data_IF_405275748470
#
_entry.id   IF_405275748470
#
_cell.length_a   1.000
_cell.length_b   1.000
_cell.length_c   1.000
_cell.angle_alpha   90.00
_cell.angle_beta   90.00
_cell.angle_gamma   90.00
#
_symmetry.space_group_name_H-M   'P 1'
#
loop_
_entity.id
_entity.type
_entity.pdbx_description
1 polymer ?
#
# COMPACT_ATOMS: atom_id res chain seq x y z
N UNK A 1 68.08 -4.20 11.57
CA UNK A 1 67.63 -4.86 10.06
C UNK A 1 66.44 -3.65 9.84
N UNK A 2 67.11 -3.47 8.11
CA UNK A 2 66.48 -3.03 7.32
C UNK A 2 65.31 -3.61 6.76
N UNK A 3 64.00 -3.83 6.81
CA UNK A 3 63.07 -4.22 6.74
C UNK A 3 62.66 -3.40 4.90
N UNK A 4 63.12 -4.41 3.61
CA UNK A 4 62.96 -4.33 2.28
C UNK A 4 61.39 -4.56 2.38
N UNK A 5 60.91 -3.67 1.60
CA UNK A 5 59.42 -3.80 1.52
C UNK A 5 59.56 -4.55 -0.13
N UNK A 6 60.60 -4.94 -1.11
CA UNK A 6 60.18 -5.59 -2.04
C UNK A 6 60.36 -7.17 -1.65
N UNK A 7 60.88 -6.98 -0.32
CA UNK A 7 61.12 -8.60 0.36
C UNK A 7 59.66 -8.97 0.50
N UNK A 8 58.83 -8.00 1.22
CA UNK A 8 57.50 -8.21 1.86
C UNK A 8 56.72 -8.31 0.78
N UNK A 9 57.03 -8.09 -0.64
CA UNK A 9 55.99 -8.11 -2.00
C UNK A 9 55.36 -6.77 -1.65
N UNK A 10 55.66 -5.78 -1.21
CA UNK A 10 55.39 -4.45 -1.16
C UNK A 10 55.94 -3.81 -2.50
N UNK A 11 55.12 -2.76 -3.19
CA UNK A 11 56.05 -2.38 -4.42
C UNK A 11 56.07 -0.75 -4.45
N UNK A 12 55.47 -0.03 -3.32
CA UNK A 12 55.74 1.27 -2.80
C UNK A 12 55.93 1.82 -1.58
N UNK A 13 55.10 1.69 -0.63
CA UNK A 13 54.62 2.12 1.00
C UNK A 13 54.08 0.74 1.38
N UNK A 14 54.35 0.65 2.85
CA UNK A 14 53.72 -0.30 3.91
C UNK A 14 52.54 -0.03 4.05
N UNK A 15 51.61 -0.48 3.62
CA UNK A 15 50.14 -0.34 4.01
C UNK A 15 49.96 0.21 5.24
N UNK A 16 49.24 1.28 5.62
CA UNK A 16 48.82 1.63 7.09
C UNK A 16 47.46 0.86 7.64
N UNK A 17 47.43 -0.20 8.75
CA UNK A 17 46.46 -0.89 9.48
C UNK A 17 45.83 -0.02 10.52
N UNK A 18 46.10 1.07 11.06
CA UNK A 18 45.48 1.93 11.92
C UNK A 18 43.65 2.12 11.70
N UNK A 19 42.95 1.95 12.79
CA UNK A 19 42.04 1.16 12.27
C UNK A 19 41.21 0.52 10.90
N UNK A 20 41.63 -0.53 11.10
CA UNK A 20 41.37 -1.98 9.88
C UNK A 20 41.31 -2.78 10.96
N UNK A 21 40.23 -3.64 10.56
CA UNK A 21 40.55 -5.05 10.85
C UNK A 21 42.17 -5.70 9.57
N UNK A 22 42.17 -7.02 10.25
CA UNK A 22 43.25 -7.52 9.09
C UNK A 22 42.23 -8.61 8.57
N UNK A 23 41.99 -9.03 7.50
CA UNK A 23 41.92 -10.13 6.82
C UNK A 23 42.45 -10.86 6.04
N UNK A 24 42.42 -11.99 6.20
CA UNK A 24 43.45 -12.83 5.15
C UNK A 24 42.74 -12.53 3.11
N UNK A 25 43.64 -12.54 2.39
CA UNK A 25 43.24 -11.84 1.17
C UNK A 25 42.65 -13.43 0.20
N UNK A 26 41.86 -13.23 -0.51
CA UNK A 26 41.21 -14.49 -1.40
C UNK A 26 42.84 -14.21 -2.23
N UNK A 27 41.50 -14.97 -3.46
CA UNK A 27 42.71 -15.40 -4.43
C UNK A 27 42.48 -14.34 -5.56
N UNK A 28 41.54 -13.50 -5.60
CA UNK A 28 41.97 -12.17 -6.48
C UNK A 28 42.35 -10.93 -6.09
N UNK A 29 42.58 -10.87 -4.51
CA UNK A 29 42.96 -9.29 -3.79
C UNK A 29 44.07 -9.61 -4.29
N UNK A 30 45.05 -8.32 -4.14
CA UNK A 30 45.95 -7.95 -3.78
C UNK A 30 46.77 -7.83 -2.47
N UNK A 31 47.88 -7.97 -2.40
CA UNK A 31 48.50 -7.89 -0.72
C UNK A 31 48.65 -6.18 -0.68
N UNK A 32 48.32 -6.25 0.64
CA UNK A 32 48.02 -4.64 1.28
C UNK A 32 46.55 -4.08 0.82
N UNK A 33 45.57 -4.75 0.07
CA UNK A 33 44.63 -3.88 -0.17
C UNK A 33 44.10 -3.48 1.01
N UNK A 34 43.11 -2.26 0.73
CA UNK A 34 42.18 -2.03 2.02
C UNK A 34 40.75 -1.64 1.06
N UNK A 35 39.90 -2.00 1.98
CA UNK A 35 39.05 -1.56 1.63
C UNK A 35 37.38 -1.38 3.14
N UNK A 36 35.88 -1.95 2.27
CA UNK A 36 34.64 -1.82 3.12
C UNK A 36 34.93 -0.55 4.01
N UNK A 37 33.87 -0.02 4.89
CA UNK A 37 33.37 1.30 5.54
C UNK A 37 33.17 0.98 6.94
N UNK A 38 33.32 2.28 7.35
CA UNK A 38 32.52 2.06 9.05
C UNK A 38 31.46 2.68 9.07
N UNK A 39 30.47 2.79 7.89
CA UNK A 39 29.51 3.51 7.75
C UNK A 39 29.13 2.56 6.84
N UNK A 40 27.33 2.19 7.25
CA UNK A 40 26.73 1.37 6.27
C UNK A 40 25.22 2.20 6.28
N UNK A 41 25.54 2.30 4.63
CA UNK A 41 23.86 2.68 4.48
C UNK A 41 22.75 2.40 3.68
N UNK A 42 21.79 2.09 3.97
CA UNK A 42 20.85 1.06 3.69
C UNK A 42 20.05 2.31 2.57
N UNK A 43 20.07 1.98 1.61
CA UNK A 43 19.61 2.57 0.45
C UNK A 43 17.45 1.94 0.39
N UNK A 44 16.47 2.26 -0.79
CA UNK A 44 15.61 1.37 -0.95
C UNK A 44 15.82 -0.01 -1.77
N UNK A 45 16.68 0.47 -2.63
CA UNK A 45 17.32 -1.04 -3.61
C UNK A 45 17.53 -2.06 -2.14
N UNK A 46 17.80 -1.83 -1.20
CA UNK A 46 18.41 -2.79 -0.48
C UNK A 46 17.48 -3.70 0.21
N UNK A 47 16.22 -2.66 0.21
CA UNK A 47 15.02 -3.24 0.99
C UNK A 47 14.44 -4.52 0.44
N UNK A 48 13.65 -5.73 0.90
CA UNK A 48 12.80 -6.39 0.39
C UNK A 48 12.42 -5.99 -0.77
N UNK A 49 12.08 -6.66 -2.08
CA UNK A 49 10.87 -6.12 -3.04
C UNK A 49 9.56 -7.22 -2.91
N UNK A 50 8.96 -6.21 -1.87
CA UNK A 50 7.47 -7.06 -1.44
C UNK A 50 6.35 -6.13 -1.97
N UNK A 51 5.41 -6.68 -2.48
CA UNK A 51 3.72 -5.78 -2.62
C UNK A 51 2.87 -5.61 -1.66
N UNK A 52 2.89 -4.93 -1.06
CA UNK A 52 1.44 -5.08 -0.31
C UNK A 52 0.24 -5.12 -0.90
N UNK A 53 -0.60 -6.14 -0.20
CA UNK A 53 -2.01 -6.01 -0.86
C UNK A 53 -2.56 -5.96 0.20
N UNK A 54 -3.77 -5.50 0.18
CA UNK A 54 -4.51 -4.95 1.58
C UNK A 54 -6.33 -4.97 0.37
N UNK A 55 -7.41 -5.47 1.64
CA UNK A 55 -8.53 -5.12 1.20
C UNK A 55 -9.06 -3.93 1.88
N UNK A 56 -9.97 -2.35 1.26
CA UNK A 56 -9.79 -1.34 1.38
C UNK A 56 -11.56 -1.44 1.47
N UNK A 57 -12.26 -0.61 2.13
CA UNK A 57 -13.41 -0.80 2.52
C UNK A 57 -14.21 0.88 2.79
N UNK A 58 -15.78 1.30 2.23
CA UNK A 58 -15.69 2.48 2.95
C UNK A 58 -17.56 2.63 2.57
N UNK A 59 -18.03 3.53 2.92
CA UNK A 59 -19.43 3.99 2.90
C UNK A 59 -19.26 5.31 2.13
N UNK A 60 -20.49 5.55 1.20
CA UNK A 60 -20.23 6.97 0.60
C UNK A 60 -20.85 7.97 1.64
N UNK A 61 -20.91 9.46 1.59
CA UNK A 61 -21.10 10.47 2.70
C UNK A 61 -22.28 11.27 2.10
N UNK A 62 -22.53 10.64 1.13
CA UNK A 62 -24.27 11.32 0.34
C UNK A 62 -25.26 10.10 0.43
N UNK A 63 -25.68 9.98 1.28
CA UNK A 63 -27.10 9.26 1.73
C UNK A 63 -28.20 9.61 0.59
N UNK A 64 -28.03 8.76 -0.45
CA UNK A 64 -29.41 9.25 -1.47
C UNK A 64 -30.54 9.66 -1.06
N UNK A 65 -31.02 10.61 -0.48
CA UNK A 65 -32.70 10.63 -0.06
C UNK A 65 -33.40 10.86 -1.30
N UNK A 66 -34.53 10.07 -1.15
CA UNK A 66 -35.42 10.38 -1.67
C UNK A 66 -37.06 10.40 -1.70
N UNK A 67 -37.54 11.23 -2.00
CA UNK A 67 -39.95 11.02 -0.82
C UNK A 67 -40.09 10.85 -2.67
N UNK A 68 -41.32 9.93 -1.96
CA UNK A 68 -42.52 9.70 -3.17
C UNK A 68 -43.35 10.70 -2.54
N UNK A 69 -43.92 11.21 -3.62
CA UNK A 69 -45.31 12.33 -3.42
C UNK A 69 -46.22 12.63 -4.33
N UNK A 70 -47.47 13.10 -4.03
CA UNK A 70 -48.54 13.02 -5.13
C UNK A 70 -48.14 14.45 -6.17
N UNK A 71 -48.41 14.38 -7.73
CA UNK A 71 -47.86 15.12 -8.75
C UNK A 71 -48.55 16.61 -8.41
N UNK A 72 -49.78 16.51 -7.77
CA UNK A 72 -50.10 18.11 -7.46
C UNK A 72 -50.60 17.98 -5.88
N UNK A 73 -50.48 19.43 -5.22
CA UNK A 73 -51.30 18.77 -3.74
C UNK A 73 -50.63 18.17 -2.72
N UNK A 74 -51.24 17.92 -1.79
CA UNK A 74 -51.08 17.06 -0.59
C UNK A 74 -51.82 15.66 -0.31
N UNK A 75 -52.63 15.11 -1.50
CA UNK A 75 -52.92 14.32 -1.83
C UNK A 75 -52.81 13.19 -3.44
N UNK A 76 -52.80 12.12 -3.48
CA UNK A 76 -53.24 11.72 -4.70
C UNK A 76 -54.61 11.75 -4.72
N UNK A 77 -55.22 12.17 -6.19
CA UNK A 77 -56.73 12.13 -6.14
C UNK A 77 -56.79 11.08 -7.20
N UNK A 78 -57.25 9.66 -6.42
CA UNK A 78 -57.90 8.88 -7.20
C UNK A 78 -59.92 9.03 -7.61
N UNK A 79 -60.35 9.65 -8.93
CA UNK A 79 -61.08 9.74 -9.22
C UNK A 79 -62.12 8.74 -8.89
N UNK A 80 -63.48 8.39 -8.27
CA UNK A 80 -64.36 7.66 -8.22
C UNK A 80 -65.26 7.22 -7.34
N UNK A 81 -66.29 8.67 -7.44
CA UNK A 81 -67.61 8.97 -7.37
C UNK A 81 -68.69 8.24 -8.36
N UNK A 82 -69.88 8.08 -7.99
CA UNK A 82 -70.84 7.85 -9.13
C UNK A 82 -71.32 8.92 -9.86
N UNK A 83 -70.96 10.25 -9.65
CA UNK A 83 -71.23 11.73 -9.88
C UNK A 83 -70.23 12.48 -10.18
N UNK A 84 -69.69 12.39 -11.44
CA UNK A 84 -69.11 13.84 -11.88
C UNK A 84 -67.75 13.92 -11.50
N UNK A 85 -66.56 13.48 -12.44
CA UNK A 85 -65.14 13.69 -12.35
C UNK A 85 -64.56 13.68 -13.94
N UNK A 86 -64.74 15.38 -15.05
CA UNK A 86 -64.49 15.52 -15.87
C UNK A 86 -62.98 15.31 -16.28
N UNK A 87 -62.72 14.06 -16.56
CA UNK A 87 -61.11 14.22 -17.13
C UNK A 87 -60.62 12.60 -17.39
N UNK A 88 -60.27 12.53 -18.56
CA UNK A 88 -60.09 10.90 -18.50
C UNK A 88 -58.65 10.40 -18.21
N UNK A 89 -58.55 9.87 -17.06
CA UNK A 89 -57.76 9.36 -16.22
C UNK A 89 -57.31 8.78 -15.21
N UNK A 90 -57.37 7.61 -14.84
CA UNK A 90 -57.28 6.44 -13.62
C UNK A 90 -58.59 5.92 -13.16
N UNK A 91 -58.46 4.67 -13.25
CA UNK A 91 -59.73 3.61 -12.80
C UNK A 91 -59.76 4.02 -11.36
N UNK A 92 -60.98 3.25 -11.03
CA UNK A 92 -61.65 2.86 -9.53
C UNK A 92 -60.86 2.00 -9.04
N UNK A 93 -59.68 2.38 -7.93
CA UNK A 93 -59.16 1.82 -6.66
C UNK A 93 -60.07 1.09 -5.95
N UNK A 94 -60.66 -0.11 -6.08
CA UNK A 94 -61.28 -1.20 -5.06
C UNK A 94 -61.61 -0.83 -3.64
N UNK A 95 -61.93 -1.01 -2.95
CA UNK A 95 -62.29 -0.78 -1.01
C UNK A 95 -60.98 -1.05 -0.37
N UNK A 96 -60.27 -1.94 -0.98
CA UNK A 96 -58.79 -2.72 -0.60
C UNK A 96 -57.51 -1.38 -1.67
N UNK A 97 -57.68 -1.04 -2.34
CA UNK A 97 -56.62 -0.44 -3.04
C UNK A 97 -56.12 0.62 -2.28
N UNK A 98 -55.15 1.14 -2.68
CA UNK A 98 -54.45 2.32 -1.96
C UNK A 98 -54.74 3.36 -2.54
N UNK A 99 -55.40 4.15 -1.63
CA UNK A 99 -55.77 6.00 -1.93
C UNK A 99 -57.38 6.08 -2.41
N UNK A 100 -58.68 5.21 -1.93
CA UNK A 100 -59.90 5.45 -2.27
C UNK A 100 -60.16 7.22 -1.79
N UNK A 101 -61.65 7.18 -2.29
CA UNK A 101 -62.13 8.48 -1.84
C UNK A 101 -61.96 8.94 -0.18
N UNK A 102 -61.19 10.02 -0.20
CA UNK A 102 -61.13 10.94 0.70
C UNK A 102 -59.97 10.56 1.45
N UNK A 103 -59.50 9.40 1.08
CA UNK A 103 -57.82 8.56 1.60
C UNK A 103 -56.86 9.25 1.86
N UNK A 104 -56.37 10.02 2.93
CA UNK A 104 -55.40 10.90 2.48
C UNK A 104 -54.02 9.54 2.57
N UNK A 105 -53.62 9.26 1.25
CA UNK A 105 -52.41 8.46 0.29
C UNK A 105 -51.41 8.79 0.88
N UNK A 106 -50.68 8.66 1.81
CA UNK A 106 -49.34 9.08 2.11
C UNK A 106 -48.35 8.24 1.67
N UNK A 107 -47.80 8.42 0.87
CA UNK A 107 -46.69 7.17 0.08
C UNK A 107 -45.29 6.60 1.37
N UNK A 108 -45.44 5.66 1.66
CA UNK A 108 -44.47 4.84 2.84
C UNK A 108 -43.33 6.03 2.90
N UNK A 109 -42.66 5.78 4.01
CA UNK A 109 -41.47 6.34 4.65
C UNK A 109 -40.51 6.43 3.28
N UNK A 110 -40.22 7.89 2.85
CA UNK A 110 -38.72 8.19 2.19
C UNK A 110 -37.70 7.21 3.07
N UNK A 111 -36.63 6.24 2.80
CA UNK A 111 -35.30 5.88 2.59
C UNK A 111 -33.98 6.39 2.27
N UNK A 112 -33.18 6.40 3.83
CA UNK A 112 -31.59 6.53 3.19
C UNK A 112 -31.31 5.52 2.78
N UNK A 113 -30.51 5.29 2.20
CA UNK A 113 -29.64 4.52 1.58
C UNK A 113 -28.10 4.82 1.53
N UNK A 114 -27.68 4.14 2.16
CA UNK A 114 -25.42 3.93 2.31
C UNK A 114 -25.42 3.23 0.65
N UNK A 115 -24.34 3.75 0.16
CA UNK A 115 -23.53 3.21 -0.89
C UNK A 115 -22.00 2.61 -0.24
N UNK A 116 -21.77 1.25 0.29
CA UNK A 116 -20.53 0.40 0.09
C UNK A 116 -20.06 0.32 -0.97
N UNK A 117 -18.46 0.59 -1.06
CA UNK A 117 -17.77 0.34 -1.68
C UNK A 117 -16.36 -0.76 -0.83
N UNK A 118 -15.97 -1.78 -2.14
CA UNK A 118 -14.72 -2.82 -1.34
C UNK A 118 -14.14 -2.96 -2.63
N UNK A 119 -12.89 -2.88 -2.27
CA UNK A 119 -11.66 -3.50 -3.24
C UNK A 119 -10.63 -3.96 -2.55
N UNK A 120 -9.80 -4.46 -3.47
CA UNK A 120 -8.19 -4.88 -3.02
C UNK A 120 -7.27 -3.52 -3.72
N UNK A 121 -6.37 -3.12 -2.61
CA UNK A 121 -4.92 -2.50 -3.37
C UNK A 121 -3.87 -2.69 -3.49
N UNK A 122 -3.05 -2.80 -4.06
CA UNK A 122 -1.80 -3.08 -4.36
C UNK A 122 -0.65 -2.75 -4.47
N UNK A 123 0.06 -2.41 -3.42
CA UNK A 123 1.62 -1.43 -3.13
C UNK A 123 2.47 -1.67 -3.10
N UNK A 124 3.61 -1.49 -4.07
CA UNK A 124 4.96 -2.19 -4.30
C UNK A 124 5.63 -1.30 -3.63
N UNK A 125 6.83 -1.63 -2.43
CA UNK A 125 7.38 -0.65 -1.97
C UNK A 125 8.90 -0.45 -2.45
N UNK A 126 8.96 -0.76 -3.76
CA UNK A 126 9.54 -0.05 -4.49
C UNK A 126 11.47 -0.97 -3.93
N UNK A 127 11.52 -1.95 -3.04
CA UNK A 127 13.10 -2.60 -2.99
C UNK A 127 13.47 -3.33 -4.09
N UNK A 128 14.36 -3.69 -4.32
CA UNK A 128 15.55 -4.32 -5.01
C UNK A 128 15.94 -5.68 -4.73
N UNK A 129 16.21 -6.01 -3.53
CA UNK A 129 16.63 -7.06 -2.89
C UNK A 129 18.24 -7.04 -3.46
N UNK A 130 18.86 -5.98 -3.40
CA UNK A 130 20.06 -5.83 -4.03
C UNK A 130 20.70 -5.80 -2.31
N UNK A 131 22.27 -6.65 -2.46
CA UNK A 131 22.59 -7.18 -1.32
C UNK A 131 23.59 -5.89 -0.81
N UNK A 132 23.81 -6.16 0.51
CA UNK A 132 24.47 -4.94 1.48
C UNK A 132 25.72 -5.79 1.64
N UNK A 133 26.69 -4.77 1.25
CA UNK A 133 27.94 -4.86 1.69
C UNK A 133 28.44 -4.23 3.07
N UNK A 134 29.05 -5.27 4.13
CA UNK A 134 28.58 -4.68 5.54
C UNK A 134 30.10 -5.36 6.14
N UNK A 135 31.03 -5.37 5.32
CA UNK A 135 32.57 -5.30 5.69
C UNK A 135 33.10 -4.09 6.51
N UNK A 136 33.59 -4.19 7.40
CA UNK A 136 34.30 -2.78 8.59
C UNK A 136 35.52 -3.16 7.69
N UNK A 137 36.07 -1.72 7.77
CA UNK A 137 37.57 -1.35 7.03
C UNK A 137 38.16 -2.07 7.50
N UNK A 138 38.86 -2.71 6.38
CA UNK A 138 40.02 -3.92 6.39
C UNK A 138 41.09 -3.58 5.62
N UNK A 139 42.39 -3.91 5.89
CA UNK A 139 43.75 -4.35 5.05
C UNK A 139 43.78 -6.00 5.11
N UNK A 140 44.14 -6.70 3.44
CA UNK A 140 43.85 -7.90 2.88
C UNK A 140 45.48 -7.99 3.36
N UNK A 141 45.61 -9.31 3.75
CA UNK A 141 47.14 -9.77 4.49
C UNK A 141 47.25 -11.21 3.80
N UNK A 142 48.64 -12.01 4.17
CA UNK A 142 48.59 -12.87 4.15
C UNK A 142 48.43 -13.40 5.42
N UNK A 143 47.62 -14.71 5.82
CA UNK A 143 47.95 -15.48 6.72
C UNK A 143 48.04 -16.77 6.66
N UNK A 144 49.19 -17.16 7.78
CA UNK A 144 49.34 -18.79 7.70
C UNK A 144 49.72 -19.39 9.54
N UNK A 145 49.02 -20.45 9.07
CA UNK A 145 48.98 -21.21 10.73
C UNK A 145 50.36 -21.99 11.02
N UNK A 146 51.16 -21.41 11.69
CA UNK A 146 52.12 -22.01 12.27
C UNK A 146 51.09 -23.50 13.18
N UNK A 147 51.68 -24.57 12.98
CA UNK A 147 50.76 -25.95 13.40
C UNK A 147 52.13 -26.54 14.43
N UNK A 148 53.42 -26.07 14.63
CA UNK A 148 54.67 -26.39 15.57
C UNK A 148 55.16 -27.55 14.82
N UNK A 149 56.64 -28.06 14.92
CA UNK A 149 57.31 -29.20 15.41
C UNK A 149 57.56 -30.09 16.36
#
# INVERSE_FOLDING_TARGET
>A
MLIDLFTLGFTANLPNASDKVLKTKDATESLGLTGGSNLLTILQGNLPNITLTGNVSGTTSAEGSHAHGPAIGNAYLLSGTSFGNNGNGYGNAGSNGWGGVNARANTASSGSHTHTFSGTVSTPLGGGNVSIDNRSPYLSVNTFIYLGE
#
